data_IF_583291418289
#
_entry.id   IF_583291418289
#
_cell.length_a   1.000
_cell.length_b   1.000
_cell.length_c   1.000
_cell.angle_alpha   90.00
_cell.angle_beta   90.00
_cell.angle_gamma   90.00
#
_symmetry.space_group_name_H-M   'P 1'
#
loop_
_entity.id
_entity.type
_entity.pdbx_description
1 polymer ?
#
# COMPACT_ATOMS: atom_id res chain seq x y z
N UNK A 1 36.04 -40.73 -36.13
CA UNK A 1 35.15 -40.90 -35.21
C UNK A 1 35.66 -40.28 -33.69
N UNK A 2 34.60 -39.08 -33.65
CA UNK A 2 34.98 -38.81 -32.60
C UNK A 2 33.46 -38.26 -32.01
N UNK A 3 33.32 -39.20 -31.07
CA UNK A 3 32.09 -38.30 -30.29
C UNK A 3 32.23 -37.39 -29.22
N UNK A 4 31.98 -36.05 -29.83
CA UNK A 4 31.97 -35.18 -28.66
C UNK A 4 30.74 -35.65 -27.51
N UNK A 5 31.00 -35.87 -26.54
CA UNK A 5 30.45 -35.93 -24.98
C UNK A 5 29.84 -34.28 -24.62
N UNK A 6 28.61 -33.74 -24.45
CA UNK A 6 28.00 -32.35 -24.17
C UNK A 6 27.58 -33.04 -23.21
N UNK A 7 28.71 -32.41 -22.12
CA UNK A 7 28.43 -32.34 -20.64
C UNK A 7 28.00 -31.20 -20.32
N UNK A 8 26.56 -31.43 -20.02
CA UNK A 8 25.98 -30.65 -18.91
C UNK A 8 26.21 -29.11 -18.43
N UNK A 9 24.75 -28.49 -18.59
CA UNK A 9 24.83 -27.22 -18.74
C UNK A 9 22.99 -27.12 -18.46
N UNK A 10 22.46 -26.99 -16.96
CA UNK A 10 21.35 -27.64 -16.40
C UNK A 10 21.28 -27.20 -14.72
N UNK A 11 21.91 -26.61 -14.23
CA UNK A 11 21.51 -26.92 -12.74
C UNK A 11 21.52 -25.32 -11.87
N UNK A 12 22.06 -24.33 -12.67
CA UNK A 12 22.39 -22.76 -11.86
C UNK A 12 21.44 -21.67 -11.99
N UNK A 13 20.33 -21.93 -12.65
CA UNK A 13 19.36 -21.10 -11.99
C UNK A 13 18.65 -21.17 -10.92
N UNK A 14 17.99 -22.52 -10.72
CA UNK A 14 17.44 -22.93 -9.43
C UNK A 14 17.72 -22.79 -8.05
N UNK A 15 19.19 -22.55 -7.91
CA UNK A 15 19.67 -22.58 -6.61
C UNK A 15 19.65 -20.83 -6.36
N UNK A 16 20.61 -20.19 -7.27
CA UNK A 16 20.27 -18.73 -6.73
C UNK A 16 19.27 -18.12 -6.49
N UNK A 17 17.78 -18.50 -6.95
CA UNK A 17 16.44 -18.13 -6.89
C UNK A 17 15.90 -18.11 -5.53
N UNK A 18 16.38 -19.98 -4.91
CA UNK A 18 16.10 -20.06 -3.60
C UNK A 18 16.92 -19.69 -2.11
N UNK A 19 18.16 -19.48 -2.36
CA UNK A 19 19.16 -18.53 -1.92
C UNK A 19 18.59 -17.09 -1.50
N UNK A 20 18.56 -16.53 -2.64
CA UNK A 20 17.55 -15.20 -2.69
C UNK A 20 16.48 -15.20 -2.05
N UNK A 21 15.19 -15.67 -1.95
CA UNK A 21 14.41 -15.93 -1.27
C UNK A 21 14.11 -16.13 0.00
N UNK A 22 15.17 -16.58 0.49
CA UNK A 22 15.18 -17.28 1.97
C UNK A 22 16.24 -15.99 2.86
N UNK A 23 16.87 -15.28 1.74
CA UNK A 23 17.59 -13.75 2.52
C UNK A 23 16.44 -12.74 2.54
N UNK A 24 15.16 -12.57 1.74
CA UNK A 24 14.58 -11.97 1.86
C UNK A 24 13.56 -12.10 3.42
N UNK A 25 13.07 -13.31 3.59
CA UNK A 25 12.45 -13.42 4.82
C UNK A 25 12.91 -13.15 5.74
N UNK A 26 14.17 -13.72 6.00
CA UNK A 26 14.71 -13.07 7.30
C UNK A 26 15.19 -11.59 7.13
N UNK A 27 15.71 -11.02 6.51
CA UNK A 27 15.46 -9.78 6.12
C UNK A 27 14.59 -8.95 6.15
N UNK A 28 13.41 -9.34 6.20
CA UNK A 28 12.56 -8.59 6.36
C UNK A 28 11.55 -8.90 8.05
N UNK A 29 12.07 -10.28 8.73
CA UNK A 29 11.96 -10.23 10.10
C UNK A 29 12.89 -9.16 10.75
N UNK A 30 14.31 -9.25 10.48
CA UNK A 30 15.17 -8.41 10.92
C UNK A 30 14.46 -6.59 10.82
N UNK A 31 14.07 -6.00 9.56
CA UNK A 31 13.70 -4.79 9.67
C UNK A 31 12.61 -4.59 10.66
N UNK A 32 11.51 -5.72 10.74
CA UNK A 32 10.35 -5.48 11.82
C UNK A 32 10.90 -5.67 13.45
N UNK A 33 11.77 -5.97 13.56
CA UNK A 33 12.25 -6.17 14.98
C UNK A 33 13.02 -4.66 14.92
N UNK A 34 13.83 -4.50 14.03
CA UNK A 34 14.78 -2.91 13.87
C UNK A 34 13.07 -1.60 14.14
N UNK A 35 12.20 -1.77 13.19
CA UNK A 35 11.02 -0.95 13.56
C UNK A 35 10.29 -1.37 14.96
N UNK A 36 10.34 -2.02 15.63
CA UNK A 36 9.74 -2.27 17.13
C UNK A 36 11.10 -1.71 17.98
N UNK A 37 12.36 -1.83 17.49
CA UNK A 37 13.26 -1.35 18.35
C UNK A 37 13.14 0.46 17.78
N UNK A 38 12.62 1.38 16.83
CA UNK A 38 12.94 2.25 16.65
C UNK A 38 11.35 3.03 17.36
N UNK A 39 10.64 1.98 17.36
CA UNK A 39 9.12 2.87 17.99
C UNK A 39 9.43 2.62 19.65
N UNK A 40 10.11 1.72 20.25
CA UNK A 40 10.26 1.14 21.78
C UNK A 40 11.21 2.58 22.45
N UNK A 41 12.23 1.95 21.58
CA UNK A 41 13.67 3.20 22.39
C UNK A 41 13.62 4.61 22.10
N UNK A 42 13.38 5.49 21.34
CA UNK A 42 13.85 6.87 21.49
C UNK A 42 12.22 7.56 22.02
N UNK A 43 12.60 8.39 22.27
CA UNK A 43 11.56 9.23 23.07
C UNK A 43 10.54 9.23 22.60
N UNK A 44 9.30 9.36 22.57
CA UNK A 44 8.68 10.50 21.28
C UNK A 44 8.60 11.61 21.57
N UNK A 45 9.00 13.08 20.65
CA UNK A 45 8.42 14.01 20.54
C UNK A 45 7.22 14.72 20.83
N UNK A 46 5.90 14.11 20.91
CA UNK A 46 4.62 14.01 20.99
C UNK A 46 4.15 12.97 22.05
N UNK A 47 3.47 13.47 23.10
CA UNK A 47 2.62 12.44 24.25
C UNK A 47 1.80 11.90 23.03
N UNK A 48 2.05 11.04 22.45
CA UNK A 48 1.12 9.34 22.05
C UNK A 48 0.75 8.13 22.90
N UNK A 49 -0.29 7.76 22.85
CA UNK A 49 -0.81 6.65 23.38
C UNK A 49 0.26 5.67 22.85
N UNK A 50 -0.21 4.58 22.86
CA UNK A 50 -0.09 3.16 23.08
C UNK A 50 1.32 2.57 22.20
N UNK A 51 2.16 3.31 22.23
CA UNK A 51 3.85 3.31 21.59
C UNK A 51 4.32 1.87 22.02
N UNK A 52 4.18 1.29 23.19
CA UNK A 52 4.28 -0.24 23.62
C UNK A 52 3.53 -1.44 22.97
N UNK A 53 2.49 -0.99 22.43
CA UNK A 53 1.48 -2.05 22.36
C UNK A 53 1.60 -1.57 20.60
N UNK A 54 2.47 -0.95 19.95
CA UNK A 54 2.55 -0.86 18.67
C UNK A 54 4.05 -1.59 18.75
N UNK A 55 5.06 -1.46 19.75
CA UNK A 55 6.26 -1.86 19.20
C UNK A 55 6.33 -3.33 19.32
N UNK A 56 5.50 -3.73 20.66
CA UNK A 56 4.96 -5.17 20.89
C UNK A 56 4.33 -5.91 19.44
N UNK A 57 3.38 -5.56 18.42
CA UNK A 57 3.30 -5.86 17.32
C UNK A 57 3.96 -6.22 16.10
N UNK A 58 4.93 -4.76 16.01
CA UNK A 58 6.21 -4.97 15.46
C UNK A 58 6.84 -6.17 15.38
N UNK A 59 7.41 -6.33 17.02
CA UNK A 59 8.12 -6.91 17.36
C UNK A 59 7.63 -8.75 17.08
N UNK A 60 6.38 -9.24 17.97
CA UNK A 60 5.55 -10.11 16.75
C UNK A 60 5.82 -10.36 15.60
N UNK A 61 5.40 -9.22 14.87
CA UNK A 61 5.66 -9.95 13.69
C UNK A 61 6.83 -10.51 12.95
N UNK A 62 7.73 -8.85 13.41
CA UNK A 62 9.37 -9.86 13.25
C UNK A 62 9.55 -11.11 13.68
N UNK A 63 9.40 -11.57 14.55
CA UNK A 63 9.04 -12.71 15.60
C UNK A 63 8.49 -14.06 14.59
N UNK A 64 7.73 -13.84 14.43
CA UNK A 64 6.77 -15.01 13.73
C UNK A 64 7.48 -15.18 12.35
N UNK A 65 7.55 -14.01 11.41
CA UNK A 65 8.85 -13.86 10.06
C UNK A 65 10.29 -14.59 10.20
N UNK A 66 10.33 -14.19 11.27
CA UNK A 66 11.77 -15.08 11.99
C UNK A 66 11.82 -16.71 12.02
N UNK A 67 11.02 -16.76 12.21
CA UNK A 67 10.36 -18.53 12.70
C UNK A 67 9.53 -19.07 11.38
N UNK A 68 9.58 -18.28 10.88
CA UNK A 68 8.65 -19.29 9.89
C UNK A 68 9.79 -19.21 8.46
N UNK A 69 10.74 -17.99 8.59
CA UNK A 69 11.57 -18.34 7.75
C UNK A 69 12.57 -19.41 7.97
N UNK A 70 12.87 -19.46 8.73
CA UNK A 70 13.72 -21.06 9.61
C UNK A 70 12.70 -22.13 9.76
N UNK A 71 11.23 -22.32 10.11
CA UNK A 71 10.28 -23.59 9.38
C UNK A 71 10.41 -23.80 8.16
N UNK A 72 10.89 -22.80 7.14
CA UNK A 72 10.45 -22.76 5.48
C UNK A 72 9.93 -23.96 5.14
N UNK A 73 11.43 -24.92 5.48
CA UNK A 73 11.71 -26.20 4.78
C UNK A 73 10.53 -26.91 5.17
N UNK A 74 9.78 -27.13 6.24
CA UNK A 74 8.75 -27.92 6.44
C UNK A 74 7.49 -27.26 5.87
N UNK A 75 7.36 -25.90 6.18
CA UNK A 75 6.01 -25.24 5.75
C UNK A 75 5.09 -25.50 3.89
N UNK A 76 6.65 -26.44 3.61
CA UNK A 76 5.81 -26.56 1.85
C UNK A 76 5.44 -25.31 1.35
N UNK A 77 3.98 -25.36 0.54
CA UNK A 77 3.59 -24.34 -0.02
C UNK A 77 3.16 -23.05 0.78
N UNK A 78 3.09 -22.87 1.88
CA UNK A 78 2.59 -21.96 2.64
C UNK A 78 3.85 -21.37 2.67
N UNK A 79 5.04 -21.81 2.68
CA UNK A 79 6.89 -21.17 3.34
C UNK A 79 7.16 -20.57 1.62
N UNK A 80 6.88 -21.36 0.51
CA UNK A 80 7.10 -20.77 -0.81
C UNK A 80 5.92 -19.33 -0.56
N UNK A 81 4.50 -19.27 -0.32
CA UNK A 81 4.16 -17.89 -0.58
C UNK A 81 4.56 -16.67 0.50
N UNK A 82 5.05 -16.97 1.27
CA UNK A 82 5.72 -15.93 2.41
C UNK A 82 7.32 -15.64 1.75
N UNK A 83 7.76 -16.49 1.07
CA UNK A 83 8.84 -16.56 0.62
C UNK A 83 8.85 -15.23 -0.98
N UNK A 84 7.89 -15.67 -1.26
CA UNK A 84 7.66 -14.61 -2.61
C UNK A 84 6.77 -13.36 -1.76
N UNK A 85 6.05 -12.94 -0.87
CA UNK A 85 6.13 -11.97 -0.28
C UNK A 85 6.99 -10.94 0.29
N UNK A 86 8.19 -11.68 0.59
CA UNK A 86 9.77 -10.89 1.41
C UNK A 86 9.56 -9.60 0.66
N UNK A 87 9.83 -9.04 0.27
CA UNK A 87 10.31 -7.81 -0.30
C UNK A 87 9.14 -6.82 -0.09
N UNK A 88 7.75 -7.14 -0.55
CA UNK A 88 7.13 -6.62 0.66
C UNK A 88 7.02 -6.31 2.06
N UNK A 89 6.74 -7.37 2.87
CA UNK A 89 7.19 -7.39 3.75
C UNK A 89 8.38 -6.67 4.65
N UNK A 90 9.52 -6.58 3.80
CA UNK A 90 10.68 -5.52 3.82
C UNK A 90 10.31 -4.34 3.82
N UNK A 91 9.40 -4.02 2.66
CA UNK A 91 9.05 -2.50 2.52
C UNK A 91 8.56 -1.85 3.70
N UNK A 92 6.83 -2.52 4.19
CA UNK A 92 6.02 -2.12 4.84
C UNK A 92 6.86 -1.87 6.44
N UNK A 93 7.72 -2.21 6.88
CA UNK A 93 8.42 -2.27 8.18
C UNK A 93 9.41 -0.39 8.16
N UNK A 94 9.96 -0.83 6.56
CA UNK A 94 10.42 0.57 6.72
C UNK A 94 9.54 1.54 6.10
N UNK A 95 8.92 1.32 5.68
CA UNK A 95 7.62 3.05 5.14
C UNK A 95 7.18 3.18 7.09
N UNK A 96 7.08 2.04 7.64
CA UNK A 96 6.46 2.40 9.00
C UNK A 96 7.67 2.93 10.18
N UNK A 97 9.08 2.39 10.22
CA UNK A 97 9.96 3.39 10.51
C UNK A 97 9.64 4.59 10.28
N UNK A 98 9.92 5.09 8.52
CA UNK A 98 10.35 6.80 8.18
C UNK A 98 8.45 7.68 8.72
N UNK A 99 7.71 6.71 8.95
CA UNK A 99 6.31 6.99 9.10
C UNK A 99 6.69 7.98 10.64
N UNK A 100 6.67 6.46 11.30
CA UNK A 100 7.29 7.11 12.56
C UNK A 100 8.11 8.06 13.11
N UNK A 101 9.48 7.96 12.66
CA UNK A 101 10.17 8.81 12.69
C UNK A 101 9.82 10.53 12.45
N UNK A 102 9.05 10.86 11.09
CA UNK A 102 8.78 12.07 10.94
C UNK A 102 7.57 12.70 11.81
N UNK A 103 6.73 11.77 12.11
CA UNK A 103 5.84 12.15 12.76
C UNK A 103 5.89 11.96 14.52
N UNK A 104 6.12 10.74 15.17
CA UNK A 104 6.18 10.82 16.56
C UNK A 104 7.90 11.43 16.98
N UNK A 105 8.75 10.83 16.51
CA UNK A 105 10.19 11.05 16.98
C UNK A 105 10.51 12.47 16.67
N UNK A 106 10.45 12.90 15.45
CA UNK A 106 10.83 14.26 15.16
C UNK A 106 10.05 15.04 14.68
N UNK A 107 8.81 14.82 14.96
CA UNK A 107 7.67 15.87 15.07
C UNK A 107 7.42 16.92 13.17
N UNK A 108 8.25 16.53 12.54
CA UNK A 108 7.94 17.03 11.48
C UNK A 108 7.35 17.27 10.34
N UNK A 109 5.87 16.56 10.44
CA UNK A 109 4.80 16.41 10.11
C UNK A 109 3.86 16.33 11.41
N UNK A 110 3.15 18.00 12.08
CA UNK A 110 2.88 18.23 12.60
C UNK A 110 1.55 18.02 13.03
N UNK A 111 0.97 17.24 14.07
CA UNK A 111 -0.61 17.58 14.71
C UNK A 111 -1.68 18.68 14.35
N UNK A 112 -2.81 18.17 13.31
CA UNK A 112 -3.85 17.22 13.19
C UNK A 112 -3.65 16.50 12.18
N UNK A 113 -2.85 17.20 10.82
CA UNK A 113 -2.86 16.93 9.39
C UNK A 113 -2.08 15.34 9.57
N UNK A 114 -0.98 14.84 9.92
CA UNK A 114 -0.31 13.67 10.02
C UNK A 114 -0.30 12.49 11.57
N UNK A 115 -1.45 11.83 11.65
CA UNK A 115 -1.48 11.67 12.96
C UNK A 115 -0.14 10.05 12.81
N UNK A 116 0.58 9.87 13.81
CA UNK A 116 1.33 9.37 14.52
C UNK A 116 0.76 7.45 14.39
N UNK A 117 1.20 6.50 13.86
CA UNK A 117 1.00 5.19 13.68
C UNK A 117 0.30 5.11 15.19
N UNK A 118 1.22 5.02 16.41
CA UNK A 118 0.56 5.04 17.45
C UNK A 118 -1.16 5.39 17.83
N UNK A 119 -1.03 7.11 17.53
CA UNK A 119 -2.42 7.46 17.47
C UNK A 119 -3.62 6.94 16.81
N UNK A 120 -3.01 6.23 15.43
CA UNK A 120 -4.01 5.75 14.51
C UNK A 120 -4.43 4.51 15.65
N UNK A 121 -3.65 3.35 15.96
CA UNK A 121 -4.04 2.45 16.75
C UNK A 121 -4.79 2.56 18.05
N UNK A 122 -4.48 3.93 18.92
CA UNK A 122 -5.62 4.60 19.56
C UNK A 122 -7.01 4.49 19.33
N UNK A 123 -6.96 5.21 17.83
CA UNK A 123 -8.31 5.40 17.38
C UNK A 123 -8.96 4.43 17.21
N UNK A 124 -8.42 3.24 16.62
CA UNK A 124 -8.58 2.04 16.37
C UNK A 124 -9.49 1.28 17.29
N UNK A 125 -8.35 1.39 18.51
CA UNK A 125 -8.74 0.42 19.75
C UNK A 125 -9.65 1.02 20.51
N UNK A 126 -10.07 2.45 20.45
CA UNK A 126 -11.07 2.65 21.35
C UNK A 126 -11.73 3.55 20.96
N UNK A 127 -11.60 4.33 19.79
CA UNK A 127 -13.15 4.65 19.13
C UNK A 127 -13.49 3.89 17.63
N UNK A 128 -13.83 2.93 18.04
CA UNK A 128 -14.29 2.30 16.92
C UNK A 128 -15.30 2.42 16.36
N UNK A 129 -16.47 2.73 17.71
CA UNK A 129 -17.34 3.04 17.27
C UNK A 129 -17.85 3.86 16.34
N UNK A 130 -17.35 5.24 16.65
CA UNK A 130 -17.42 6.57 16.05
C UNK A 130 -16.68 6.39 14.29
N UNK A 131 -15.74 5.72 14.18
CA UNK A 131 -15.38 5.31 12.84
C UNK A 131 -16.22 4.61 12.17
N UNK A 132 -16.93 3.56 12.51
CA UNK A 132 -17.54 2.91 12.03
C UNK A 132 -19.01 3.94 11.70
N UNK A 133 -19.36 4.47 12.52
CA UNK A 133 -20.56 5.80 12.23
C UNK A 133 -20.12 6.66 11.21
N UNK A 134 -18.54 6.95 11.30
CA UNK A 134 -18.42 7.77 10.23
C UNK A 134 -17.88 7.05 8.75
N UNK A 135 -17.28 5.86 8.60
CA UNK A 135 -17.61 5.41 7.73
C UNK A 135 -19.10 5.04 7.12
N UNK A 136 -19.50 4.99 7.72
CA UNK A 136 -21.23 4.56 7.28
C UNK A 136 -21.56 5.72 6.90
N UNK A 137 -21.62 6.85 7.23
CA UNK A 137 -22.27 8.43 7.01
C UNK A 137 -21.43 8.91 5.99
N UNK A 138 -20.05 8.37 5.99
CA UNK A 138 -19.44 9.18 4.24
C UNK A 138 -20.07 7.56 3.36
N UNK A 139 -20.06 6.58 3.34
CA UNK A 139 -20.54 5.78 2.56
C UNK A 139 -21.98 6.19 2.17
N UNK A 140 -22.73 6.16 2.83
CA UNK A 140 -24.21 7.02 2.50
C UNK A 140 -24.01 7.75 1.72
N UNK A 141 -23.31 9.11 2.30
CA UNK A 141 -22.98 10.76 0.92
C UNK A 141 -22.24 10.28 -0.02
N UNK A 142 -21.75 9.17 -0.34
CA UNK A 142 -20.40 8.49 -1.54
C UNK A 142 -22.02 7.98 -2.24
N UNK A 143 -22.57 6.95 -1.68
CA UNK A 143 -24.15 5.83 -2.78
C UNK A 143 -24.98 7.14 -3.02
N UNK A 144 -25.45 7.91 -2.28
CA UNK A 144 -26.54 8.93 -2.82
C UNK A 144 -26.07 9.50 -3.79
N UNK A 145 -24.73 10.65 -3.46
CA UNK A 145 -24.07 11.29 -4.58
C UNK A 145 -23.74 10.83 -5.83
N UNK A 146 -22.99 9.32 -5.80
CA UNK A 146 -23.05 8.60 -7.27
C UNK A 146 -24.63 8.16 -7.54
N UNK A 147 -25.20 8.07 -6.47
CA UNK A 147 -27.11 7.68 -7.61
C UNK A 147 -27.29 8.68 -8.08
N UNK A 148 -27.87 9.73 -7.59
CA UNK A 148 -27.71 11.27 -8.21
C UNK A 148 -27.24 11.72 -9.61
N UNK A 149 -26.00 11.42 -9.92
CA UNK A 149 -24.82 11.62 -10.46
C UNK A 149 -25.34 10.68 -11.79
N UNK A 150 -25.06 9.59 -11.66
CA UNK A 150 -25.01 8.52 -12.45
C UNK A 150 -26.63 8.42 -12.71
N UNK A 151 -28.07 8.80 -12.41
CA UNK A 151 -29.19 8.95 -12.87
C UNK A 151 -29.43 10.59 -14.22
N UNK A 152 -28.81 11.87 -13.20
CA UNK A 152 -28.44 12.67 -13.90
C UNK A 152 -27.81 12.32 -14.93
N UNK A 153 -26.31 12.03 -15.83
CA UNK A 153 -25.69 11.76 -16.18
C UNK A 153 -26.44 10.78 -17.29
N UNK A 154 -26.94 9.93 -16.74
CA UNK A 154 -28.15 8.76 -17.74
C UNK A 154 -28.80 9.47 -18.49
N UNK A 155 -29.47 10.06 -17.53
CA UNK A 155 -30.74 10.95 -18.17
C UNK A 155 -30.27 12.29 -19.36
N UNK A 156 -29.28 12.89 -19.15
CA UNK A 156 -28.60 14.10 -19.81
C UNK A 156 -27.97 13.40 -21.07
N UNK A 157 -27.24 12.25 -20.89
CA UNK A 157 -26.85 11.24 -21.77
C UNK A 157 -27.75 10.50 -22.76
N UNK A 158 -28.63 10.18 -22.45
CA UNK A 158 -30.16 10.06 -23.32
C UNK A 158 -30.94 11.31 -23.86
N UNK A 159 -30.90 12.36 -23.71
CA UNK A 159 -31.65 13.36 -24.17
C UNK A 159 -30.61 13.89 -24.86
N UNK A 160 -29.28 14.10 -24.97
CA UNK A 160 -28.13 14.33 -26.07
C UNK A 160 -28.32 13.56 -27.05
N UNK A 161 -28.11 12.11 -26.79
CA UNK A 161 -28.29 10.98 -27.95
C UNK A 161 -29.89 10.96 -28.89
N UNK A 162 -30.55 11.31 -27.54
CA UNK A 162 -32.46 11.49 -28.49
C UNK A 162 -32.85 12.43 -29.53
N UNK A 163 -32.84 13.90 -28.81
CA UNK A 163 -32.44 15.29 -29.23
C UNK A 163 -31.60 15.50 -30.19
N UNK A 164 -31.47 16.26 -31.39
CA UNK A 164 -30.78 16.65 -32.18
C UNK A 164 -30.89 18.30 -31.56
N UNK A 165 -31.88 18.73 -31.14
CA UNK A 165 -31.71 20.35 -30.34
C UNK A 165 -31.22 20.60 -29.19
N UNK A 166 -31.66 19.69 -28.48
CA UNK A 166 -30.40 19.72 -26.98
C UNK A 166 -29.05 19.19 -27.55
N UNK A 167 -28.32 18.42 -28.41
CA UNK A 167 -27.09 18.24 -28.65
C UNK A 167 -26.34 19.62 -29.57
N UNK A 168 -27.08 20.46 -30.17
CA UNK A 168 -26.97 21.75 -30.60
C UNK A 168 -26.73 22.25 -29.57
N UNK A 169 -27.42 22.77 -28.73
CA UNK A 169 -26.77 23.48 -27.32
C UNK A 169 -26.03 22.97 -26.61
N UNK A 170 -25.78 21.70 -26.12
CA UNK A 170 -25.17 21.30 -25.44
C UNK A 170 -23.30 21.25 -25.94
N UNK A 171 -23.56 20.58 -26.92
CA UNK A 171 -22.42 20.04 -27.38
C UNK A 171 -21.00 21.43 -27.77
N UNK A 172 -21.63 22.61 -27.46
CA UNK A 172 -20.63 23.62 -27.70
C UNK A 172 -19.55 23.45 -26.32
N UNK A 173 -20.85 23.32 -24.96
CA UNK A 173 -20.05 23.51 -23.63
C UNK A 173 -19.41 22.54 -23.09
N UNK A 174 -19.97 20.54 -23.76
CA UNK A 174 -19.12 19.54 -23.34
C UNK A 174 -17.78 19.73 -24.01
N UNK A 175 -17.56 20.21 -25.35
CA UNK A 175 -16.38 20.22 -26.52
C UNK A 175 -15.03 20.44 -25.59
N UNK A 176 -15.08 21.76 -24.55
CA UNK A 176 -13.72 22.12 -23.70
C UNK A 176 -13.59 20.77 -22.46
N UNK A 177 -14.71 20.24 -22.46
CA UNK A 177 -14.46 19.00 -21.40
C UNK A 177 -13.51 17.66 -22.37
N UNK A 178 -14.05 17.51 -23.51
CA UNK A 178 -13.27 16.45 -23.95
C UNK A 178 -12.01 16.35 -24.81
N UNK A 179 -11.71 17.74 -25.07
CA UNK A 179 -10.72 18.20 -25.68
C UNK A 179 -9.74 19.27 -25.02
N UNK A 180 -9.16 18.88 -24.03
CA UNK A 180 -8.10 18.85 -23.41
C UNK A 180 -7.32 17.94 -23.97
N UNK A 181 -6.43 18.37 -25.45
CA UNK A 181 -5.75 17.58 -25.69
C UNK A 181 -4.54 17.26 -24.83
N UNK A 182 -4.00 16.02 -24.34
CA UNK A 182 -2.73 15.96 -24.03
C UNK A 182 -2.12 15.97 -25.15
N UNK A 183 -2.18 16.97 -26.18
CA UNK A 183 -0.99 17.46 -27.03
C UNK A 183 -0.04 17.89 -25.87
N UNK A 184 1.03 16.90 -25.71
CA UNK A 184 2.45 17.32 -25.51
C UNK A 184 2.60 18.13 -27.17
N UNK A 185 3.39 19.06 -26.79
CA UNK A 185 3.82 20.44 -27.75
C UNK A 185 4.49 19.72 -28.67
N UNK A 186 4.75 19.21 -30.18
CA UNK A 186 5.26 18.65 -30.88
C UNK A 186 6.50 19.87 -31.35
N UNK A 187 6.55 20.74 -30.73
CA UNK A 187 7.75 22.28 -30.60
C UNK A 187 8.65 21.66 -30.03
N UNK A 188 8.77 20.28 -28.84
CA UNK A 188 10.41 20.20 -28.18
C UNK A 188 11.21 18.95 -29.15
N UNK A 189 10.43 18.54 -30.55
CA UNK A 189 11.23 17.56 -31.59
C UNK A 189 12.09 18.40 -32.83
N UNK A 190 11.71 19.87 -32.65
CA UNK A 190 12.86 20.22 -33.87
C UNK A 190 13.82 20.77 -33.11
#
# INVERSE_FOLDING_TARGET
MSGATVAGAGNAPIETGRARAWGSSLLAGFVWIAAAGVVAVPEDAIEVGRTRELALAAALLGGVLLLSAVLSPWLGKAGGKLRAAGPWLTVLPLALIGWELLTAKLALLPLPFFASPQGLLEVYLEDWPRLGESVLRSLWLLVSGYAIGAAAGFVAGVALGWSRAIGYWVHPVLRPVSYTPLALPEVLLL
#
